data_IF_973519533692
#
_entry.id   IF_973519533692
#
_cell.length_a   1.000
_cell.length_b   1.000
_cell.length_c   1.000
_cell.angle_alpha   90.00
_cell.angle_beta   90.00
_cell.angle_gamma   90.00
#
_symmetry.space_group_name_H-M   'P 1'
#
loop_
_entity.id
_entity.type
_entity.pdbx_description
1 polymer ?
#
# COMPACT_ATOMS: atom_id res chain seq x y z
N UNK A 1 -36.07 -46.38 -31.94
CA UNK A 1 -37.29 -46.00 -32.64
C UNK A 1 -38.48 -45.62 -31.92
N UNK A 2 -39.43 -44.28 -32.16
CA UNK A 2 -38.97 -43.56 -33.45
C UNK A 2 -37.89 -42.81 -33.23
N UNK A 3 -37.96 -41.72 -32.36
CA UNK A 3 -39.04 -40.08 -33.10
C UNK A 3 -38.40 -38.87 -32.44
N UNK A 4 -38.31 -37.82 -33.36
CA UNK A 4 -39.28 -37.94 -34.78
C UNK A 4 -40.59 -36.18 -34.72
N UNK A 5 -39.65 -35.00 -35.08
CA UNK A 5 -40.22 -33.63 -34.83
C UNK A 5 -39.54 -32.34 -35.37
N UNK A 6 -40.08 -31.46 -36.31
CA UNK A 6 -39.51 -30.83 -37.24
C UNK A 6 -40.81 -30.05 -37.62
N UNK A 7 -40.59 -28.55 -37.13
CA UNK A 7 -41.56 -27.61 -38.20
C UNK A 7 -40.50 -26.02 -38.06
N UNK A 8 -40.31 -26.15 -38.92
CA UNK A 8 -40.15 -24.92 -39.99
C UNK A 8 -40.82 -23.69 -39.72
N UNK A 9 -40.25 -22.64 -40.15
CA UNK A 9 -41.11 -21.04 -40.34
C UNK A 9 -41.99 -20.69 -41.13
N UNK A 10 -43.01 -19.66 -41.25
CA UNK A 10 -43.09 -19.01 -42.42
C UNK A 10 -42.30 -17.83 -42.32
N UNK A 11 -41.68 -16.74 -43.24
CA UNK A 11 -41.31 -15.38 -43.66
C UNK A 11 -42.85 -14.35 -44.33
N UNK A 12 -42.68 -13.15 -44.07
CA UNK A 12 -41.83 -12.71 -44.98
C UNK A 12 -42.88 -10.87 -44.82
N UNK A 13 -42.08 -9.96 -45.57
CA UNK A 13 -43.03 -9.20 -46.01
C UNK A 13 -43.13 -7.47 -45.05
N UNK A 14 -43.46 -6.04 -45.25
CA UNK A 14 -42.94 -5.65 -46.60
C UNK A 14 -42.82 -3.99 -46.10
N UNK A 15 -41.71 -3.51 -47.37
CA UNK A 15 -41.77 -2.36 -46.99
C UNK A 15 -42.72 -1.91 -48.29
N UNK A 16 -42.36 -0.40 -48.83
CA UNK A 16 -41.77 0.77 -48.68
C UNK A 16 -42.04 2.01 -48.91
N UNK A 17 -41.51 2.98 -49.21
CA UNK A 17 -41.24 4.65 -49.88
C UNK A 17 -41.59 5.70 -48.70
N UNK A 18 -41.21 6.55 -48.72
CA UNK A 18 -40.05 7.54 -49.55
C UNK A 18 -41.52 8.34 -50.02
N UNK A 19 -41.15 9.92 -49.80
CA UNK A 19 -40.91 11.00 -50.88
C UNK A 19 -40.86 12.05 -50.51
N UNK A 20 -39.73 13.47 -51.49
CA UNK A 20 -39.84 14.58 -51.09
C UNK A 20 -40.57 15.86 -51.40
N UNK A 21 -40.71 16.76 -50.49
CA UNK A 21 -40.58 18.37 -51.44
C UNK A 21 -39.49 19.46 -49.91
N UNK A 22 -38.76 20.36 -50.02
CA UNK A 22 -38.23 20.84 -51.24
C UNK A 22 -38.74 22.20 -51.09
N UNK A 23 -38.10 23.35 -51.45
CA UNK A 23 -38.10 24.51 -51.79
C UNK A 23 -38.44 25.83 -50.68
N UNK A 24 -38.93 26.97 -50.98
CA UNK A 24 -37.57 28.19 -51.27
C UNK A 24 -37.75 29.50 -50.86
N UNK A 25 -36.56 30.17 -51.01
CA UNK A 25 -36.35 31.73 -50.24
C UNK A 25 -37.80 32.51 -49.90
N UNK A 26 -37.54 33.58 -49.62
CA UNK A 26 -36.60 34.94 -50.15
C UNK A 26 -36.76 36.45 -48.92
N UNK A 27 -35.48 36.99 -48.11
CA UNK A 27 -34.80 38.04 -48.36
C UNK A 27 -35.20 39.09 -47.99
N UNK A 28 -34.01 40.14 -47.15
CA UNK A 28 -34.03 41.31 -46.98
C UNK A 28 -34.49 41.41 -45.06
N UNK A 29 -33.68 41.95 -44.41
CA UNK A 29 -31.99 42.51 -45.17
C UNK A 29 -31.75 43.45 -43.53
N UNK A 30 -30.62 44.02 -43.64
CA UNK A 30 -29.63 44.80 -42.99
C UNK A 30 -29.91 44.74 -41.71
N UNK A 31 -29.14 44.89 -40.78
CA UNK A 31 -28.05 46.41 -40.58
C UNK A 31 -26.84 46.04 -39.79
N UNK A 32 -25.93 46.71 -39.50
CA UNK A 32 -24.78 47.15 -38.70
C UNK A 32 -23.56 46.15 -37.86
N UNK A 33 -22.47 46.96 -38.16
CA UNK A 33 -21.20 46.15 -37.63
C UNK A 33 -21.06 46.15 -36.22
N UNK A 34 -20.63 45.27 -35.18
CA UNK A 34 -19.25 45.97 -34.69
C UNK A 34 -18.09 44.57 -34.30
N UNK A 35 -17.16 44.77 -34.14
CA UNK A 35 -16.59 43.50 -34.29
C UNK A 35 -16.09 43.70 -32.27
N UNK A 36 -15.53 42.50 -31.72
CA UNK A 36 -14.69 41.95 -30.81
C UNK A 36 -14.46 40.60 -30.56
N UNK A 37 -13.17 40.56 -31.52
CA UNK A 37 -12.73 39.00 -31.88
C UNK A 37 -11.79 38.88 -30.37
N UNK A 38 -12.12 37.42 -30.00
CA UNK A 38 -12.25 36.76 -28.38
C UNK A 38 -11.79 34.99 -28.96
N UNK A 39 -10.49 34.77 -28.89
CA UNK A 39 -10.54 33.54 -28.76
C UNK A 39 -10.25 32.69 -27.76
N UNK A 40 -11.81 31.62 -27.43
CA UNK A 40 -11.94 30.86 -26.44
C UNK A 40 -11.39 29.45 -26.63
N UNK A 41 -9.82 29.51 -26.65
CA UNK A 41 -9.36 28.41 -26.95
C UNK A 41 -9.20 27.47 -25.77
N UNK A 42 -9.20 25.76 -26.17
CA UNK A 42 -9.76 24.90 -25.26
C UNK A 42 -8.71 24.37 -24.70
N UNK A 43 -9.02 24.81 -23.41
CA UNK A 43 -7.64 24.37 -22.42
C UNK A 43 -7.65 22.96 -22.23
N UNK A 44 -7.57 21.92 -22.90
CA UNK A 44 -7.01 20.73 -23.01
C UNK A 44 -6.07 20.38 -23.99
N UNK A 45 -4.98 21.27 -22.58
CA UNK A 45 -3.43 20.89 -22.78
C UNK A 45 -2.95 19.50 -22.17
N UNK A 46 -3.22 18.78 -23.56
CA UNK A 46 -2.39 17.87 -23.31
C UNK A 46 -1.02 17.72 -23.03
N UNK A 47 -0.32 17.23 -21.84
CA UNK A 47 1.10 17.53 -21.40
C UNK A 47 2.20 16.93 -21.80
N UNK A 48 2.76 17.54 -23.04
CA UNK A 48 3.84 17.20 -23.77
C UNK A 48 4.65 16.01 -22.56
N UNK A 49 4.65 14.77 -23.42
CA UNK A 49 5.63 13.90 -22.66
C UNK A 49 7.40 14.39 -22.82
N UNK A 50 7.55 15.27 -22.34
CA UNK A 50 9.03 15.45 -22.09
C UNK A 50 9.79 14.26 -21.52
N UNK A 51 10.35 13.55 -22.26
CA UNK A 51 11.59 12.48 -21.23
C UNK A 51 12.04 12.72 -19.96
N UNK A 52 11.78 12.06 -19.09
CA UNK A 52 12.19 12.39 -17.45
C UNK A 52 13.65 12.19 -17.70
N UNK A 53 14.34 13.36 -17.42
CA UNK A 53 15.76 13.37 -16.88
C UNK A 53 16.17 12.72 -16.05
N UNK A 54 17.48 11.95 -15.84
CA UNK A 54 18.50 11.09 -14.55
C UNK A 54 17.77 11.78 -13.41
N UNK A 55 17.60 13.69 -13.07
CA UNK A 55 17.21 14.18 -12.27
C UNK A 55 15.76 14.37 -11.43
N UNK A 56 14.75 13.36 -12.14
CA UNK A 56 13.39 13.24 -11.85
C UNK A 56 13.53 12.09 -10.88
N UNK A 57 13.28 12.60 -9.51
CA UNK A 57 13.40 11.66 -8.29
C UNK A 57 12.38 10.92 -8.23
N UNK A 58 11.34 10.48 -8.84
CA UNK A 58 10.39 9.34 -9.63
C UNK A 58 10.85 8.07 -10.35
N UNK A 59 11.87 8.79 -11.05
CA UNK A 59 12.45 7.40 -11.54
C UNK A 59 13.59 6.35 -10.31
N UNK A 60 14.03 7.15 -9.35
CA UNK A 60 14.87 6.62 -7.91
C UNK A 60 14.22 6.12 -7.10
N UNK A 61 13.33 6.38 -6.88
CA UNK A 61 12.18 5.87 -6.60
C UNK A 61 10.72 4.47 -6.77
N UNK A 62 10.57 4.70 -8.22
CA UNK A 62 10.11 3.71 -8.71
C UNK A 62 10.93 2.42 -9.10
N UNK A 63 12.40 2.89 -8.65
CA UNK A 63 13.45 2.04 -9.07
C UNK A 63 13.51 1.51 -7.74
N UNK A 64 13.37 1.94 -6.79
CA UNK A 64 13.47 1.40 -5.33
C UNK A 64 12.47 0.30 -5.29
N UNK A 65 11.00 0.60 -5.64
CA UNK A 65 10.03 0.42 -5.61
C UNK A 65 10.08 -1.71 -6.22
N UNK A 66 10.64 -1.32 -7.60
CA UNK A 66 10.75 -2.75 -8.17
C UNK A 66 11.95 -2.99 -8.22
N UNK A 67 13.11 -2.87 -7.21
CA UNK A 67 14.02 -3.76 -7.04
C UNK A 67 13.85 -4.22 -5.64
N UNK A 68 12.79 -3.88 -4.96
CA UNK A 68 12.20 -4.35 -3.87
C UNK A 68 11.44 -5.54 -3.91
N UNK A 69 10.26 -5.64 -4.64
CA UNK A 69 9.54 -6.93 -4.92
C UNK A 69 9.16 -7.47 -6.64
N UNK A 70 9.96 -7.12 -7.70
CA UNK A 70 10.20 -7.21 -8.82
C UNK A 70 10.44 -8.22 -9.25
N UNK A 71 10.05 -9.39 -9.71
CA UNK A 71 10.39 -10.97 -10.14
C UNK A 71 9.76 -10.78 -11.55
N UNK A 72 10.76 -11.49 -12.36
CA UNK A 72 10.56 -11.98 -13.80
C UNK A 72 9.04 -12.91 -14.07
N UNK A 73 8.29 -12.41 -14.84
CA UNK A 73 7.28 -13.14 -14.67
C UNK A 73 7.57 -14.64 -15.58
N UNK A 74 6.92 -15.68 -15.63
CA UNK A 74 6.87 -16.69 -15.81
C UNK A 74 7.09 -16.77 -17.22
N UNK A 75 6.35 -16.30 -17.88
CA UNK A 75 6.30 -15.95 -19.33
C UNK A 75 6.40 -14.35 -19.92
N UNK A 76 7.14 -14.70 -20.64
CA UNK A 76 7.71 -13.47 -21.47
C UNK A 76 8.23 -12.28 -20.72
N UNK A 77 8.71 -11.47 -21.54
CA UNK A 77 9.20 -9.95 -21.22
C UNK A 77 8.90 -8.85 -20.28
N UNK A 78 8.33 -9.07 -18.77
CA UNK A 78 7.44 -8.72 -18.09
C UNK A 78 8.24 -8.85 -16.87
N UNK A 79 7.91 -7.80 -16.20
CA UNK A 79 8.05 -8.09 -14.64
C UNK A 79 6.72 -8.01 -13.80
N UNK A 80 6.65 -8.90 -12.96
CA UNK A 80 5.38 -8.94 -11.08
C UNK A 80 6.37 -8.99 -10.33
N UNK A 81 4.96 -7.96 -9.27
CA UNK A 81 4.99 -7.65 -8.33
C UNK A 81 3.47 -8.11 -7.78
N UNK A 82 3.44 -8.09 -6.76
CA UNK A 82 2.73 -8.73 -5.54
C UNK A 82 2.56 -8.12 -4.45
N UNK A 83 1.26 -7.59 -4.08
CA UNK A 83 1.45 -6.92 -2.71
C UNK A 83 0.37 -7.19 -2.27
N UNK A 84 0.20 -6.53 -1.04
CA UNK A 84 -1.08 -6.70 0.21
C UNK A 84 -2.50 -6.18 -0.75
N UNK A 85 -3.73 -6.50 -0.74
CA UNK A 85 -4.58 -5.82 -1.69
C UNK A 85 -5.36 -4.12 -1.60
N UNK A 86 -4.93 -3.40 -0.22
CA UNK A 86 -5.21 -2.48 -0.18
C UNK A 86 -4.25 -1.41 -0.79
N UNK A 87 -2.78 -2.08 -1.23
CA UNK A 87 -1.65 -1.09 -2.43
C UNK A 87 -2.51 -0.90 -3.65
N UNK A 88 -3.76 -1.61 -4.33
CA UNK A 88 -3.99 -1.17 -5.57
C UNK A 88 -4.07 0.55 -5.93
N UNK A 89 -5.29 1.17 -4.84
CA UNK A 89 -4.62 2.71 -5.13
C UNK A 89 -3.83 3.41 -5.53
N UNK A 90 -2.62 3.31 -4.30
CA UNK A 90 -1.22 3.90 -4.64
C UNK A 90 -0.46 3.29 -6.02
N UNK A 91 -0.76 1.88 -6.40
CA UNK A 91 -0.06 1.19 -7.55
C UNK A 91 -0.62 1.70 -8.76
N UNK A 92 -2.45 2.33 -8.95
CA UNK A 92 -2.60 3.13 -9.65
C UNK A 92 -1.85 4.30 -10.04
N UNK A 93 -1.80 4.80 -9.14
CA UNK A 93 -1.10 6.54 -9.14
C UNK A 93 0.13 6.40 -9.54
N UNK A 94 1.02 5.54 -8.78
CA UNK A 94 1.92 5.14 -9.54
C UNK A 94 2.74 5.23 -10.60
N UNK A 95 1.66 4.40 -10.94
CA UNK A 95 1.82 3.89 -12.66
C UNK A 95 1.54 4.89 -13.46
N UNK A 96 0.46 5.90 -13.45
CA UNK A 96 -0.16 6.90 -14.15
C UNK A 96 1.24 7.81 -13.90
N UNK A 97 1.47 8.18 -12.53
CA UNK A 97 2.78 9.28 -12.45
C UNK A 97 3.68 8.92 -13.37
N UNK A 98 4.41 7.28 -12.87
CA UNK A 98 5.29 6.51 -14.49
C UNK A 98 4.96 6.88 -15.77
N UNK A 99 3.66 7.37 -16.12
CA UNK A 99 3.12 7.16 -17.45
C UNK A 99 3.31 6.35 -18.83
N UNK A 100 2.48 5.17 -17.58
CA UNK A 100 1.84 3.59 -17.57
C UNK A 100 0.49 3.80 -17.77
N UNK A 101 -0.07 4.32 -19.21
CA UNK A 101 -1.00 4.66 -19.48
C UNK A 101 -2.45 3.47 -19.02
N UNK A 102 -2.01 2.36 -18.98
CA UNK A 102 -2.43 1.09 -18.91
C UNK A 102 -1.91 -0.56 -18.20
N UNK A 103 -1.75 0.41 -16.72
CA UNK A 103 -0.80 -0.78 -15.82
C UNK A 103 -1.95 -2.23 -16.10
N UNK A 104 -1.04 -3.21 -16.26
CA UNK A 104 -1.66 -4.45 -16.03
C UNK A 104 -2.57 -4.95 -14.82
N UNK A 105 -3.37 -4.31 -13.84
CA UNK A 105 -3.14 -4.72 -11.90
C UNK A 105 -4.16 -5.77 -12.36
N UNK A 106 -4.19 -6.97 -11.67
CA UNK A 106 -5.43 -7.78 -11.40
C UNK A 106 -5.38 -8.01 -9.84
N UNK A 107 -6.07 -8.77 -9.38
CA UNK A 107 -6.90 -9.15 -8.11
C UNK A 107 -6.60 -10.95 -7.65
N UNK A 108 -5.52 -11.49 -7.87
CA UNK A 108 -6.29 -12.81 -8.05
C UNK A 108 -6.17 -13.52 -6.74
N UNK A 109 -7.54 -14.56 -6.55
CA UNK A 109 -7.83 -15.33 -5.67
C UNK A 109 -6.95 -16.29 -5.39
N UNK A 110 -6.20 -16.62 -4.38
CA UNK A 110 -5.60 -17.96 -4.38
C UNK A 110 -6.08 -18.83 -3.63
N UNK A 111 -7.39 -18.80 -3.61
CA UNK A 111 -8.02 -20.05 -2.81
C UNK A 111 -7.91 -20.31 -1.55
N UNK A 112 -6.70 -19.72 -0.62
CA UNK A 112 -6.56 -20.06 0.70
C UNK A 112 -6.99 -19.53 1.81
N UNK A 113 -7.35 -20.12 2.81
CA UNK A 113 -7.83 -19.83 4.04
C UNK A 113 -6.53 -19.70 5.07
N UNK A 114 -6.69 -18.46 6.04
CA UNK A 114 -6.18 -17.76 6.85
C UNK A 114 -6.30 -18.90 8.22
N UNK A 115 -5.29 -19.64 8.53
CA UNK A 115 -5.41 -19.99 9.60
C UNK A 115 -5.50 -19.51 10.97
N UNK A 116 -5.29 -18.12 10.82
CA UNK A 116 -4.87 -17.19 11.64
C UNK A 116 -7.10 -16.51 12.13
N UNK A 117 -7.12 -16.31 10.68
CA UNK A 117 -9.11 -16.06 10.86
C UNK A 117 -9.93 -16.91 10.76
N UNK A 118 -9.58 -17.99 10.41
CA UNK A 118 -10.06 -19.78 9.79
C UNK A 118 -11.34 -19.00 9.20
N UNK A 119 -11.30 -18.56 8.07
CA UNK A 119 -11.55 -17.61 6.72
C UNK A 119 -10.38 -17.43 5.79
N UNK A 120 -10.75 -16.63 4.44
CA UNK A 120 -10.29 -16.16 3.47
C UNK A 120 -9.19 -15.69 3.80
N UNK A 121 -8.02 -15.80 2.97
CA UNK A 121 -6.94 -15.01 3.45
C UNK A 121 -6.92 -13.46 2.90
N UNK A 122 -5.81 -12.74 3.37
CA UNK A 122 -6.05 -11.26 2.83
C UNK A 122 -6.03 -11.35 1.32
N UNK A 123 -6.39 -10.68 0.56
CA UNK A 123 -6.34 -10.44 -1.00
C UNK A 123 -5.08 -9.81 -0.90
N UNK A 124 -4.59 -10.62 -2.44
CA UNK A 124 -3.33 -9.61 -2.92
C UNK A 124 -3.49 -8.89 -4.50
N UNK A 125 -3.17 -7.87 -4.26
CA UNK A 125 -2.83 -7.18 -5.99
C UNK A 125 -1.75 -7.58 -6.78
N UNK A 126 -2.10 -8.18 -7.94
CA UNK A 126 -0.91 -8.32 -8.70
C UNK A 126 -0.52 -6.50 -9.47
N UNK A 127 0.45 -6.26 -10.09
CA UNK A 127 1.02 -5.53 -10.63
C UNK A 127 1.94 -6.18 -11.85
N UNK A 128 1.45 -5.93 -12.97
CA UNK A 128 2.30 -6.81 -14.15
C UNK A 128 2.96 -5.98 -15.21
N UNK A 129 4.10 -5.29 -15.38
CA UNK A 129 4.93 -4.47 -16.61
C UNK A 129 5.97 -5.15 -18.04
N UNK A 130 5.47 -5.00 -18.60
CA UNK A 130 6.24 -5.13 -19.92
C UNK A 130 7.13 -4.58 -20.21
N UNK A 131 8.46 -4.41 -20.62
CA UNK A 131 9.10 -3.71 -21.00
C UNK A 131 8.97 -2.32 -22.55
N UNK A 132 7.89 -3.21 -23.27
CA UNK A 132 7.55 -2.32 -24.30
C UNK A 132 6.68 -1.33 -24.10
N UNK A 133 5.85 -1.52 -22.48
CA UNK A 133 4.64 -0.57 -22.64
C UNK A 133 5.07 0.75 -21.38
N UNK A 134 6.53 0.44 -20.79
CA UNK A 134 7.26 1.86 -20.78
C UNK A 134 7.47 2.81 -21.51
N UNK A 135 7.11 4.52 -21.43
CA UNK A 135 7.20 5.13 -22.50
C UNK A 135 8.70 5.39 -21.66
N UNK A 136 9.26 5.48 -20.88
CA UNK A 136 10.85 6.54 -20.32
C UNK A 136 11.79 5.27 -20.18
N UNK A 137 12.89 5.69 -20.41
CA UNK A 137 14.24 4.42 -21.07
C UNK A 137 15.03 4.46 -19.75
N UNK A 138 14.90 5.21 -18.32
CA UNK A 138 15.19 4.59 -17.26
C UNK A 138 14.21 3.80 -16.77
N UNK A 139 13.34 3.41 -17.04
CA UNK A 139 12.05 2.80 -16.09
C UNK A 139 12.43 1.55 -17.22
N UNK A 140 12.28 1.21 -18.83
CA UNK A 140 12.83 0.10 -19.25
C UNK A 140 14.06 -0.49 -18.86
N UNK A 141 15.15 0.21 -18.49
CA UNK A 141 16.67 0.14 -17.92
C UNK A 141 16.22 -0.77 -16.35
N UNK A 142 15.41 -0.22 -15.63
CA UNK A 142 15.01 -0.97 -14.44
C UNK A 142 14.53 -2.44 -14.98
N UNK A 143 13.51 -2.52 -15.23
CA UNK A 143 12.69 -3.03 -16.18
C UNK A 143 13.75 -4.63 -16.45
N UNK A 144 14.39 -4.41 -17.61
CA UNK A 144 15.71 -5.21 -17.81
C UNK A 144 16.53 -5.78 -16.93
N UNK A 145 16.82 -4.86 -16.06
CA UNK A 145 18.18 -5.01 -14.94
C UNK A 145 17.31 -6.09 -13.65
N UNK A 146 16.28 -6.52 -13.72
CA UNK A 146 15.39 -7.27 -13.05
C UNK A 146 15.41 -8.39 -13.60
N UNK A 147 14.91 -8.16 -15.18
CA UNK A 147 14.94 -9.67 -16.06
C UNK A 147 16.48 -10.30 -16.17
N UNK A 148 17.14 -9.53 -16.47
CA UNK A 148 18.62 -9.90 -16.32
C UNK A 148 19.27 -9.90 -15.47
N UNK A 149 19.03 -10.03 -14.33
CA UNK A 149 19.27 -10.17 -12.93
C UNK A 149 20.64 -9.28 -12.52
N UNK A 150 21.11 -7.81 -13.67
CA UNK A 150 21.86 -7.19 -13.25
C UNK A 150 21.59 -6.02 -12.60
N UNK A 151 20.70 -6.08 -11.91
CA UNK A 151 20.17 -4.75 -10.61
C UNK A 151 21.20 -3.67 -10.26
N UNK A 152 22.20 -4.70 -9.57
CA UNK A 152 23.50 -3.88 -8.67
C UNK A 152 24.42 -3.83 -9.58
N UNK A 153 24.50 -3.94 -11.21
CA UNK A 153 25.42 -2.90 -11.74
C UNK A 153 24.55 -1.86 -12.23
N UNK A 154 23.04 -1.88 -12.76
CA UNK A 154 22.30 -1.24 -13.74
C UNK A 154 22.04 0.20 -12.57
N UNK A 155 22.08 -0.24 -10.66
CA UNK A 155 21.99 0.61 -10.41
C UNK A 155 23.06 1.50 -10.18
N UNK A 156 23.92 0.96 -9.76
CA UNK A 156 25.17 1.93 -9.97
C UNK A 156 25.41 2.93 -11.01
N UNK A 157 25.19 2.73 -12.06
CA UNK A 157 25.20 3.55 -13.52
C UNK A 157 23.64 4.28 -13.20
N UNK A 158 23.01 4.37 -12.85
CA UNK A 158 21.95 5.58 -12.43
C UNK A 158 22.46 6.14 -11.07
N UNK A 159 23.17 6.06 -10.10
CA UNK A 159 23.92 6.93 -8.82
C UNK A 159 25.20 7.31 -9.66
N UNK A 160 25.37 8.65 -10.91
CA UNK A 160 26.66 8.65 -11.16
C UNK A 160 27.31 8.95 -10.45
N UNK A 161 28.83 9.19 -10.08
CA UNK A 161 29.52 10.10 -8.81
C UNK A 161 30.03 11.05 -9.20
N UNK A 162 29.44 12.06 -10.49
CA UNK A 162 29.62 13.30 -10.64
C UNK A 162 28.82 13.91 -10.52
N UNK A 163 28.10 13.26 -9.49
CA UNK A 163 26.79 14.31 -8.84
C UNK A 163 27.22 14.73 -7.24
N UNK A 164 26.98 16.35 -6.93
CA UNK A 164 26.81 17.01 -6.02
C UNK A 164 26.91 15.54 -4.44
N UNK A 165 27.50 15.13 -3.44
CA UNK A 165 27.23 14.49 -2.73
C UNK A 165 26.01 14.55 -2.07
N UNK A 166 25.44 15.91 -1.91
CA UNK A 166 23.75 16.27 -1.43
C UNK A 166 23.01 15.87 -2.47
N UNK A 167 23.39 15.87 -3.60
CA UNK A 167 22.43 15.59 -4.75
C UNK A 167 21.97 14.15 -4.83
N UNK A 168 23.63 13.17 -4.87
CA UNK A 168 22.99 11.62 -4.88
C UNK A 168 22.50 11.43 -3.37
N UNK A 169 22.75 12.03 -2.70
CA UNK A 169 21.88 11.69 -0.98
C UNK A 169 20.22 12.11 -1.01
N UNK A 170 19.96 12.91 -2.16
CA UNK A 170 18.50 13.13 -2.14
C UNK A 170 18.06 12.27 -3.08
N UNK A 171 18.68 11.63 -4.21
CA UNK A 171 17.88 10.51 -4.83
C UNK A 171 18.04 9.11 -4.30
N UNK A 172 19.16 8.89 -2.84
CA UNK A 172 19.05 8.00 -2.66
C UNK A 172 17.91 7.56 -1.17
N UNK A 173 17.54 8.52 -0.71
CA UNK A 173 16.63 8.91 -0.06
C UNK A 173 15.58 8.74 -0.68
N UNK A 174 15.30 8.75 -1.76
CA UNK A 174 13.61 8.24 -3.06
C UNK A 174 13.94 6.81 -3.12
N UNK A 175 14.95 6.16 -3.44
CA UNK A 175 14.97 4.98 -3.78
C UNK A 175 15.02 4.54 -2.56
N UNK A 176 15.36 4.54 -1.45
CA UNK A 176 15.56 3.81 -0.05
C UNK A 176 14.02 3.89 0.42
N UNK A 177 12.87 5.05 0.10
CA UNK A 177 11.74 4.91 0.64
C UNK A 177 10.70 4.32 -0.22
N UNK A 178 11.52 4.35 -2.04
CA UNK A 178 10.59 2.77 -3.04
C UNK A 178 10.85 2.15 -2.00
N UNK A 179 12.01 1.50 -2.12
CA UNK A 179 12.18 0.03 -1.67
C UNK A 179 11.11 -0.37 -0.29
N UNK A 180 10.82 0.58 0.80
CA UNK A 180 10.60 0.62 1.70
C UNK A 180 8.65 0.38 1.43
N UNK A 181 8.45 1.00 0.63
CA UNK A 181 7.16 1.15 -0.28
C UNK A 181 6.53 -0.63 -0.46
N UNK A 182 7.72 -0.94 -1.22
CA UNK A 182 7.71 -2.77 -1.83
C UNK A 182 7.69 -3.45 -0.71
N UNK A 183 9.56 -3.73 -0.29
CA UNK A 183 9.84 -4.87 0.05
C UNK A 183 10.14 -4.11 2.24
N UNK A 184 9.84 -2.75 2.29
CA UNK A 184 10.13 -2.67 3.86
C UNK A 184 8.89 -2.67 4.70
N UNK A 185 9.19 -3.09 5.97
CA UNK A 185 8.37 -3.13 7.11
C UNK A 185 8.38 -2.03 8.66
N UNK A 186 7.94 -1.29 8.37
CA UNK A 186 7.87 -0.22 9.80
C UNK A 186 7.49 -0.80 10.75
N UNK A 187 8.56 -0.61 11.43
CA UNK A 187 8.55 -2.05 13.35
C UNK A 187 8.10 -0.76 14.08
N UNK A 188 7.17 -1.12 14.96
CA UNK A 188 7.12 -0.11 16.16
C UNK A 188 6.62 -0.84 17.50
N UNK A 189 6.48 -0.82 18.38
CA UNK A 189 5.85 -1.20 20.11
C UNK A 189 5.14 -0.05 20.33
N UNK A 190 3.89 -0.81 21.18
CA UNK A 190 2.81 -0.08 22.36
C UNK A 190 4.12 0.56 23.32
N UNK A 191 3.93 1.70 23.54
CA UNK A 191 4.66 2.19 25.39
C UNK A 191 3.58 2.92 26.08
N UNK A 192 3.85 3.55 27.33
CA UNK A 192 2.79 4.00 28.31
C UNK A 192 2.88 3.49 29.44
N UNK A 193 2.06 3.82 30.47
CA UNK A 193 1.59 3.23 32.06
C UNK A 193 0.57 2.39 32.30
N UNK A 194 -0.30 3.41 31.36
CA UNK A 194 -1.57 2.94 31.71
C UNK A 194 -2.23 3.07 30.04
N UNK A 195 -3.86 2.76 30.15
CA UNK A 195 -4.51 2.65 28.58
C UNK A 195 -4.76 4.12 28.02
N UNK A 196 -4.83 5.57 28.68
CA UNK A 196 -5.10 6.59 28.27
C UNK A 196 -3.26 6.92 27.08
N UNK A 197 -2.19 6.87 28.46
CA UNK A 197 -1.07 7.09 27.76
C UNK A 197 -0.80 6.00 26.51
N UNK A 198 -1.37 5.48 26.57
CA UNK A 198 -0.97 4.25 25.40
C UNK A 198 -0.77 4.99 23.85
N UNK A 199 0.91 4.88 23.51
CA UNK A 199 1.22 5.25 22.25
C UNK A 199 2.05 4.15 21.20
N UNK A 200 1.82 3.96 20.04
CA UNK A 200 2.94 3.53 19.46
C UNK A 200 4.13 4.30 19.52
N UNK A 201 5.59 3.71 19.48
CA UNK A 201 6.83 4.17 19.03
C UNK A 201 7.51 3.61 18.19
N UNK A 202 7.63 3.89 16.90
CA UNK A 202 9.05 3.85 15.97
C UNK A 202 10.33 3.17 16.32
N UNK A 203 10.62 2.11 15.98
CA UNK A 203 11.62 1.30 16.34
C UNK A 203 12.52 1.10 15.51
N UNK A 204 12.91 0.80 14.29
CA UNK A 204 13.52 0.39 13.06
C UNK A 204 12.61 0.04 11.72
N UNK A 205 13.10 0.71 10.15
CA UNK A 205 12.83 -0.09 9.60
C UNK A 205 13.27 -1.42 9.39
N UNK A 206 12.72 -2.43 8.73
CA UNK A 206 12.80 -3.78 7.98
C UNK A 206 13.41 -4.05 6.65
N UNK A 207 14.11 -3.60 5.43
CA UNK A 207 13.81 -3.85 3.94
C UNK A 207 14.56 -5.03 3.86
N UNK A 208 13.66 -5.93 3.13
CA UNK A 208 13.52 -7.79 2.65
C UNK A 208 14.23 -7.60 1.35
N UNK A 209 15.65 -8.25 0.98
CA UNK A 209 15.86 -8.52 -0.50
C UNK A 209 16.50 -10.34 -0.68
N UNK A 210 16.52 -10.48 -1.92
CA UNK A 210 17.16 -11.60 -2.27
C UNK A 210 18.17 -11.76 -2.90
N UNK A 211 18.32 -10.96 -3.49
CA UNK A 211 20.21 -10.03 -3.88
C UNK A 211 20.74 -9.96 -2.67
N UNK A 212 21.97 -10.50 -2.82
CA UNK A 212 22.62 -9.85 -1.82
C UNK A 212 23.70 -9.11 -1.99
N UNK A 213 24.18 -9.05 -3.32
CA UNK A 213 24.99 -8.11 -3.78
C UNK A 213 24.33 -6.38 -3.87
N UNK A 214 23.04 -6.33 -4.59
CA UNK A 214 22.11 -5.16 -4.11
C UNK A 214 22.00 -5.03 -2.72
N UNK A 215 21.58 -6.00 -1.98
CA UNK A 215 21.68 -5.76 -0.17
C UNK A 215 23.05 -5.03 0.50
N UNK A 216 23.96 -5.81 -0.12
CA UNK A 216 25.23 -4.98 0.66
C UNK A 216 25.57 -4.01 0.13
N UNK A 217 25.35 -3.44 -1.77
CA UNK A 217 25.50 -1.71 -1.99
C UNK A 217 24.16 -1.35 -1.14
N UNK A 218 22.78 -1.23 -1.04
CA UNK A 218 22.82 -0.34 -0.25
C UNK A 218 22.69 -0.30 1.10
N UNK A 219 22.98 -1.18 1.45
CA UNK A 219 23.87 -1.46 3.43
C UNK A 219 24.79 -0.61 3.31
N UNK A 220 25.57 -0.65 2.43
CA UNK A 220 27.11 0.42 1.77
C UNK A 220 27.14 2.28 1.69
N UNK A 221 26.04 2.69 0.31
CA UNK A 221 25.11 4.03 0.50
C UNK A 221 24.91 4.54 1.47
N UNK A 222 23.95 3.31 2.26
CA UNK A 222 23.28 4.21 3.54
C UNK A 222 24.36 4.42 4.78
N UNK A 223 25.72 3.90 4.70
CA UNK A 223 26.61 4.44 5.56
C UNK A 223 27.71 5.63 4.86
N UNK A 224 27.60 5.62 3.89
CA UNK A 224 27.95 6.62 2.94
C UNK A 224 26.96 8.17 3.53
N UNK A 225 25.87 7.48 3.81
CA UNK A 225 24.95 8.66 4.14
C UNK A 225 25.23 9.19 5.84
N UNK A 226 26.35 7.89 6.32
CA UNK A 226 26.19 8.22 7.95
C UNK A 226 24.86 7.53 8.63
N UNK A 227 24.30 7.16 7.60
CA UNK A 227 22.67 6.63 8.16
C UNK A 227 23.37 4.68 9.29
N UNK A 228 22.73 4.85 9.97
CA UNK A 228 23.04 3.13 10.69
C UNK A 228 22.20 2.08 11.12
N UNK A 229 22.97 1.28 9.96
CA UNK A 229 21.89 0.28 9.43
C UNK A 229 22.67 -1.00 9.63
N UNK A 230 22.04 -2.48 9.51
CA UNK A 230 22.66 -3.60 9.80
C UNK A 230 22.12 -4.65 9.00
N UNK A 231 22.85 -5.04 8.25
CA UNK A 231 22.58 -6.72 7.46
C UNK A 231 21.87 -7.51 8.26
N UNK A 232 21.08 -8.53 8.55
CA UNK A 232 20.89 -9.57 9.46
C UNK A 232 20.67 -10.76 7.92
N UNK A 233 21.29 -11.96 8.02
CA UNK A 233 20.97 -12.98 7.44
C UNK A 233 20.04 -13.67 7.76
N UNK A 234 18.66 -14.26 7.55
CA UNK A 234 17.72 -14.77 7.42
C UNK A 234 17.66 -16.08 7.54
N UNK A 235 17.78 -17.67 7.64
CA UNK A 235 18.00 -18.30 7.44
C UNK A 235 16.54 -19.58 7.84
N UNK A 236 16.07 -19.57 6.55
CA UNK A 236 14.71 -19.89 5.97
C UNK A 236 14.52 -21.52 6.33
N UNK A 237 15.64 -22.04 6.53
CA UNK A 237 16.14 -23.30 7.12
C UNK A 237 14.74 -24.29 7.88
N UNK A 238 14.80 -23.70 8.93
CA UNK A 238 14.08 -24.38 9.73
C UNK A 238 12.27 -24.18 9.29
N UNK A 239 11.89 -23.83 8.35
CA UNK A 239 10.26 -23.93 7.78
C UNK A 239 10.84 -24.64 6.78
N UNK A 240 11.71 -24.90 5.61
CA UNK A 240 12.15 -25.43 4.74
C UNK A 240 13.92 -25.41 4.14
N UNK A 241 14.47 -26.33 3.80
CA UNK A 241 15.68 -26.75 3.71
C UNK A 241 15.58 -25.95 1.94
N UNK A 242 15.01 -25.43 1.33
CA UNK A 242 14.78 -25.65 0.12
C UNK A 242 14.10 -24.11 -0.23
N UNK A 243 14.18 -23.17 1.29
CA UNK A 243 13.27 -21.90 1.33
C UNK A 243 15.14 -21.02 0.90
N UNK A 244 15.32 -20.33 -0.37
CA UNK A 244 16.09 -19.11 -0.41
C UNK A 244 16.63 -18.32 0.74
N UNK A 245 17.71 -18.14 1.09
CA UNK A 245 18.76 -17.77 1.92
C UNK A 245 17.73 -15.98 1.81
N UNK A 246 16.95 -15.21 3.05
CA UNK A 246 16.40 -13.65 2.89
C UNK A 246 17.25 -13.32 3.41
N UNK A 247 17.79 -11.85 2.83
CA UNK A 247 18.56 -10.98 3.24
C UNK A 247 17.83 -9.62 4.10
N UNK A 248 18.10 -9.31 4.99
CA UNK A 248 17.29 -8.27 5.39
C UNK A 248 17.83 -6.68 6.26
N UNK A 249 18.66 -5.62 5.26
CA UNK A 249 18.35 -4.22 6.50
C UNK A 249 17.60 -4.07 7.19
N UNK A 250 18.35 -4.04 8.13
CA UNK A 250 17.85 -2.97 9.33
C UNK A 250 18.13 -1.51 9.43
N UNK A 251 17.39 -0.57 9.36
CA UNK A 251 17.77 0.59 9.76
C UNK A 251 16.96 1.30 10.70
N UNK A 252 17.88 1.40 12.02
CA UNK A 252 17.09 1.74 13.37
C UNK A 252 16.58 3.42 13.79
N UNK A 253 15.75 3.45 14.41
CA UNK A 253 15.27 4.27 15.08
C UNK A 253 16.15 5.64 15.20
N UNK A 254 16.62 6.38 14.67
CA UNK A 254 17.72 7.19 15.24
C UNK A 254 18.21 8.52 14.28
N UNK A 255 18.71 9.61 14.96
CA UNK A 255 18.48 10.97 14.65
C UNK A 255 18.87 11.37 12.91
N UNK A 256 19.95 10.68 12.72
CA UNK A 256 20.95 10.86 11.64
C UNK A 256 19.67 9.93 10.57
N UNK A 257 19.07 8.42 10.98
CA UNK A 257 18.74 8.23 9.92
C UNK A 257 16.99 8.60 9.61
N UNK A 258 16.86 9.48 10.52
CA UNK A 258 15.37 9.94 10.29
C UNK A 258 15.24 11.30 10.04
N UNK A 259 16.23 11.45 9.65
CA UNK A 259 16.78 13.22 8.94
C UNK A 259 16.72 12.61 7.35
N UNK A 260 17.97 11.74 7.20
CA UNK A 260 17.80 11.20 5.62
C UNK A 260 16.24 10.82 5.34
N UNK A 261 15.01 10.13 5.90
CA UNK A 261 14.22 10.01 5.42
C UNK A 261 13.56 10.89 5.50
N UNK A 262 13.70 12.03 6.32
CA UNK A 262 12.59 13.13 6.05
C UNK A 262 13.05 13.87 5.27
N UNK A 263 14.22 14.05 4.64
CA UNK A 263 15.15 14.76 3.21
C UNK A 263 14.03 13.86 1.90
N UNK A 264 14.12 12.72 2.28
CA UNK A 264 13.13 12.16 1.24
C UNK A 264 11.58 12.81 1.01
N UNK A 265 11.20 12.40 2.07
CA UNK A 265 9.51 12.80 2.16
C UNK A 265 9.57 14.32 1.55
N UNK A 266 10.29 15.46 2.08
CA UNK A 266 10.25 16.56 1.43
C UNK A 266 10.43 16.44 0.10
N UNK A 267 11.05 15.31 -0.61
CA UNK A 267 11.53 15.88 -1.96
C UNK A 267 10.61 14.94 -2.50
N UNK A 268 9.88 14.11 -2.22
CA UNK A 268 8.60 13.03 -2.69
C UNK A 268 7.49 14.54 -2.94
N UNK A 269 6.95 15.02 -1.73
CA UNK A 269 6.27 16.26 -1.87
C UNK A 269 6.38 17.18 -2.48
N UNK A 270 8.01 17.67 -2.67
CA UNK A 270 8.12 18.84 -3.63
C UNK A 270 7.97 18.50 -5.21
N UNK A 271 7.96 16.52 -5.89
CA UNK A 271 7.84 16.70 -7.30
C UNK A 271 6.67 15.82 -7.25
N UNK A 272 5.71 15.87 -6.25
CA UNK A 272 4.09 15.06 -5.71
C UNK A 272 4.44 13.77 -6.50
N UNK A 273 4.78 12.96 -5.93
CA UNK A 273 5.04 11.75 -6.17
C UNK A 273 4.64 10.75 -5.05
N UNK A 274 3.57 9.76 -5.48
CA UNK A 274 2.83 9.10 -4.45
C UNK A 274 3.24 9.05 -3.69
N UNK A 275 2.69 8.35 -2.31
CA UNK A 275 3.09 8.04 -0.86
C UNK A 275 1.97 6.99 -0.35
N UNK A 276 2.68 5.94 -0.27
CA UNK A 276 1.64 4.83 0.03
C UNK A 276 1.38 5.02 1.42
N UNK A 277 0.03 4.29 2.35
CA UNK A 277 -0.20 4.92 3.51
C UNK A 277 0.44 3.86 4.45
N UNK A 278 1.43 2.84 4.26
CA UNK A 278 2.70 2.18 4.88
C UNK A 278 4.11 3.42 5.28
N UNK A 279 4.20 4.61 3.83
CA UNK A 279 5.10 5.60 4.11
C UNK A 279 4.65 6.78 4.77
N UNK A 280 3.40 6.74 4.53
CA UNK A 280 2.68 7.77 5.24
C UNK A 280 2.76 7.63 6.79
N UNK A 281 2.50 6.26 7.07
CA UNK A 281 2.91 6.01 8.59
C UNK A 281 4.08 5.84 8.86
N UNK A 282 4.89 5.73 8.16
CA UNK A 282 6.49 6.38 8.50
C UNK A 282 6.59 7.54 9.01
N UNK A 283 6.23 8.84 7.68
CA UNK A 283 6.39 9.87 7.59
C UNK A 283 5.66 10.44 9.40
N UNK A 284 4.25 10.23 9.44
CA UNK A 284 3.69 10.67 10.59
C UNK A 284 4.42 9.80 12.14
N UNK A 285 4.87 8.92 11.93
CA UNK A 285 6.19 8.82 12.88
C UNK A 285 7.54 9.89 13.16
N UNK A 286 8.03 10.13 11.89
CA UNK A 286 8.90 11.12 11.85
C UNK A 286 8.83 12.43 11.94
N UNK A 287 7.33 12.81 11.99
CA UNK A 287 6.72 14.36 12.11
C UNK A 287 6.63 14.09 13.65
N UNK A 288 6.60 13.34 14.27
CA UNK A 288 6.03 13.12 15.71
C UNK A 288 6.70 12.74 16.57
N UNK A 289 8.16 13.16 16.31
CA UNK A 289 9.40 12.50 17.58
C UNK A 289 9.81 11.16 17.26
N UNK A 290 8.78 10.03 16.45
CA UNK A 290 8.83 8.46 16.44
C UNK A 290 7.41 8.02 17.39
N UNK A 291 6.63 9.09 17.79
CA UNK A 291 5.55 8.50 18.34
C UNK A 291 4.22 8.72 17.63
N UNK A 292 3.02 8.14 17.78
CA UNK A 292 1.87 8.19 17.82
C UNK A 292 0.69 7.67 18.57
N UNK A 293 -0.18 7.95 18.39
CA UNK A 293 -1.52 7.36 19.46
C UNK A 293 -2.17 6.02 18.71
N UNK A 294 -2.17 5.10 19.36
CA UNK A 294 -2.67 4.23 19.49
C UNK A 294 -3.97 4.16 18.09
N UNK A 295 -4.67 5.25 18.22
CA UNK A 295 -5.72 5.32 17.54
C UNK A 295 -5.67 5.16 15.68
N UNK A 296 -3.89 5.39 15.30
CA UNK A 296 -3.67 5.21 13.89
C UNK A 296 -4.02 3.51 13.48
N UNK A 297 -4.41 2.72 14.64
CA UNK A 297 -4.46 1.26 14.23
C UNK A 297 -6.07 0.77 14.45
N UNK A 298 -6.96 0.09 13.40
CA UNK A 298 -8.06 -0.40 14.02
C UNK A 298 -8.51 -1.22 14.96
N UNK A 299 -7.31 -2.70 14.77
CA UNK A 299 -7.61 -3.87 14.57
C UNK A 299 -6.95 -4.00 16.36
N UNK A 300 -6.31 -2.76 17.39
CA UNK A 300 -6.30 -2.85 18.23
C UNK A 300 -7.12 -2.26 19.02
N UNK A 301 -8.39 -1.10 19.00
CA UNK A 301 -9.57 -1.00 19.56
C UNK A 301 -11.02 -1.84 19.54
N UNK A 302 -10.99 -2.78 18.03
CA UNK A 302 -12.09 -3.72 18.31
C UNK A 302 -11.75 -5.13 17.71
N UNK A 303 -12.43 -5.92 18.02
CA UNK A 303 -12.23 -7.23 17.65
C UNK A 303 -12.49 -7.57 15.95
N UNK A 304 -12.68 -8.95 15.72
CA UNK A 304 -12.88 -8.61 13.87
C UNK A 304 -14.34 -8.61 14.03
N UNK A 305 -15.28 -8.96 14.93
CA UNK A 305 -16.86 -8.78 14.81
C UNK A 305 -17.10 -7.60 15.22
N UNK A 306 -16.48 -6.97 16.39
CA UNK A 306 -16.91 -5.79 16.37
C UNK A 306 -17.03 -4.51 15.46
N UNK A 307 -16.03 -4.89 14.45
CA UNK A 307 -15.15 -4.27 13.19
C UNK A 307 -16.23 -4.62 12.13
N UNK A 308 -16.44 -5.58 12.38
CA UNK A 308 -17.83 -6.28 11.45
C UNK A 308 -19.28 -5.33 11.41
N UNK A 309 -19.47 -5.32 12.88
CA UNK A 309 -20.70 -4.98 13.68
C UNK A 309 -22.15 -5.84 12.83
N UNK A 310 -23.61 -5.42 12.76
CA UNK A 310 -24.53 -6.08 12.03
C UNK A 310 -24.24 -7.00 10.49
N UNK A 311 -23.14 -6.64 10.06
CA UNK A 311 -22.41 -7.15 9.07
C UNK A 311 -21.78 -8.33 8.88
N UNK A 312 -21.47 -9.28 10.22
CA UNK A 312 -20.92 -10.35 10.30
C UNK A 312 -21.50 -11.55 9.68
N UNK A 313 -22.89 -11.27 9.02
CA UNK A 313 -23.26 -12.54 8.18
C UNK A 313 -23.35 -12.23 6.69
N UNK A 314 -22.66 -11.01 6.43
CA UNK A 314 -22.58 -10.76 4.80
C UNK A 314 -21.34 -10.74 4.45
N UNK A 315 -21.29 -12.16 3.01
CA UNK A 315 -19.87 -12.62 2.69
C UNK A 315 -19.34 -11.54 2.29
N UNK A 316 -19.52 -10.55 1.08
CA UNK A 316 -18.87 -9.60 0.82
C UNK A 316 -18.06 -8.20 2.16
N UNK A 317 -19.13 -8.21 3.08
CA UNK A 317 -18.82 -7.25 4.12
C UNK A 317 -17.38 -8.34 4.88
N UNK A 318 -17.65 -9.81 4.99
CA UNK A 318 -16.68 -10.57 5.73
C UNK A 318 -15.18 -10.56 4.89
N UNK A 319 -15.18 -10.41 3.72
CA UNK A 319 -14.16 -10.73 2.45
C UNK A 319 -13.52 -9.38 2.85
N UNK A 320 -14.14 -8.16 2.86
CA UNK A 320 -13.15 -6.56 2.69
C UNK A 320 -12.92 -6.41 3.45
N UNK A 321 -14.12 -6.59 5.04
CA UNK A 321 -13.26 -6.49 5.93
C UNK A 321 -11.67 -7.21 6.62
N UNK A 322 -11.64 -8.22 6.40
CA UNK A 322 -10.35 -9.35 5.93
C UNK A 322 -9.13 -8.78 5.48
N UNK A 323 -9.62 -7.75 4.45
CA UNK A 323 -8.47 -6.95 3.86
C UNK A 323 -8.24 -5.79 4.96
N UNK A 324 -9.47 -5.03 5.05
CA UNK A 324 -9.25 -3.96 5.81
C UNK A 324 -8.87 -3.76 7.14
N UNK A 325 -9.40 -4.56 8.16
CA UNK A 325 -9.21 -4.62 9.97
C UNK A 325 -7.52 -4.13 10.33
N UNK A 326 -6.85 -5.12 9.71
CA UNK A 326 -5.28 -5.08 10.10
C UNK A 326 -4.39 -3.81 9.44
N UNK A 327 -5.08 -2.90 8.73
CA UNK A 327 -4.60 -2.02 8.01
C UNK A 327 -4.40 -0.31 8.76
N UNK A 328 -3.38 0.48 8.78
CA UNK A 328 -2.97 1.72 9.41
C UNK A 328 -4.52 2.84 9.06
N UNK A 329 -4.13 3.76 9.62
CA UNK A 329 -5.54 4.94 9.13
C UNK A 329 -4.87 5.55 7.85
N UNK A 330 -3.46 5.60 7.92
CA UNK A 330 -3.63 6.12 6.39
C UNK A 330 -3.51 5.56 4.83
N UNK A 331 -3.57 4.03 5.65
CA UNK A 331 -3.60 3.18 4.35
C UNK A 331 -5.23 2.82 4.09
N UNK A 332 -6.37 3.33 4.90
CA UNK A 332 -7.70 3.46 4.88
C UNK A 332 -7.92 4.71 4.19
N UNK A 333 -7.53 6.02 4.50
CA UNK A 333 -7.38 7.26 3.99
C UNK A 333 -6.93 7.11 1.92
N UNK A 334 -6.01 6.18 1.98
CA UNK A 334 -5.95 5.97 0.37
C UNK A 334 -6.52 5.32 -0.15
N UNK A 335 -7.27 3.75 0.42
CA UNK A 335 -8.45 3.53 -0.43
C UNK A 335 -9.67 4.24 -0.64
N UNK A 336 -9.97 4.96 0.83
CA UNK A 336 -11.57 5.70 0.90
C UNK A 336 -11.43 6.88 -0.16
N UNK A 337 -10.43 7.74 -0.07
CA UNK A 337 -9.78 8.71 -1.16
C UNK A 337 -9.86 8.54 -2.77
N UNK A 338 -9.25 7.24 -3.03
CA UNK A 338 -9.35 6.19 -4.43
C UNK A 338 -10.48 6.00 -4.61
N UNK A 339 -11.60 5.58 -3.87
CA UNK A 339 -12.93 4.82 -3.92
C UNK A 339 -13.77 5.94 -4.54
N UNK A 340 -13.52 7.39 -3.71
CA UNK A 340 -14.10 8.63 -3.87
C UNK A 340 -15.57 8.67 -2.57
N UNK A 341 -15.22 7.97 -1.55
CA UNK A 341 -15.93 7.98 0.02
C UNK A 341 -16.16 9.32 0.32
N UNK A 342 -17.21 9.77 0.66
CA UNK A 342 -17.25 11.23 0.90
C UNK A 342 -16.82 11.67 2.96
N UNK A 343 -16.15 10.28 3.09
CA UNK A 343 -16.01 10.10 4.81
C UNK A 343 -14.21 9.93 4.36
N UNK A 344 -13.59 10.74 3.46
CA UNK A 344 -12.17 9.83 3.19
C UNK A 344 -11.23 9.49 4.09
N UNK A 345 -11.01 11.29 4.91
CA UNK A 345 -9.98 11.59 5.36
C UNK A 345 -10.45 11.61 6.97
N UNK A 346 -10.81 10.65 7.38
CA UNK A 346 -10.72 10.08 9.01
C UNK A 346 -9.29 10.25 9.70
N UNK A 347 -9.54 10.74 11.04
CA UNK A 347 -8.49 11.36 12.18
C UNK A 347 -8.71 10.13 12.90
N UNK A 348 -9.23 9.26 13.38
CA UNK A 348 -9.10 8.03 14.72
C UNK A 348 -9.51 7.39 13.28
N UNK A 349 -8.86 5.73 13.67
CA UNK A 349 -9.75 4.72 13.15
C UNK A 349 -11.50 4.08 13.52
N UNK A 350 -11.70 5.09 14.73
CA UNK A 350 -12.98 4.80 15.46
C UNK A 350 -13.83 5.08 14.05
N UNK A 351 -13.52 6.26 13.48
CA UNK A 351 -14.50 7.14 12.90
C UNK A 351 -14.93 6.45 11.43
N UNK A 352 -14.22 5.24 10.98
CA UNK A 352 -14.45 4.71 9.91
C UNK A 352 -15.87 3.72 10.05
N UNK A 353 -16.59 4.09 9.62
CA UNK A 353 -18.07 3.41 9.35
C UNK A 353 -17.55 2.08 8.17
N UNK A 354 -17.65 1.12 8.64
CA UNK A 354 -17.26 0.00 7.79
C UNK A 354 -18.68 -0.36 7.26
N UNK A 355 -19.78 -0.67 7.48
CA UNK A 355 -21.23 -1.11 7.10
C UNK A 355 -21.03 0.49 6.06
N UNK A 356 -21.49 1.51 6.31
CA UNK A 356 -21.71 2.59 5.48
C UNK A 356 -20.54 2.73 3.92
N UNK A 357 -19.22 2.20 4.36
CA UNK A 357 -18.22 2.15 3.30
C UNK A 357 -18.59 0.97 2.74
N UNK A 358 -19.16 -0.30 2.94
CA UNK A 358 -19.82 -1.66 2.76
C UNK A 358 -21.44 -1.05 1.36
N UNK A 359 -22.08 -0.30 1.98
CA UNK A 359 -23.04 0.08 1.68
C UNK A 359 -22.82 1.27 0.43
N UNK A 360 -21.91 2.04 0.01
CA UNK A 360 -21.42 2.54 -0.91
C UNK A 360 -20.69 2.07 -1.78
N UNK A 361 -19.44 1.06 -1.94
CA UNK A 361 -19.17 0.17 -3.11
C UNK A 361 -20.20 -0.64 -3.44
N UNK A 362 -21.00 -1.03 -2.64
CA UNK A 362 -22.59 -1.62 -3.37
C UNK A 362 -23.12 -0.98 -4.52
N UNK A 363 -23.32 0.80 -4.64
CA UNK A 363 -23.71 1.47 -5.23
C UNK A 363 -22.82 1.99 -6.56
N UNK A 364 -21.70 1.18 -6.69
CA UNK A 364 -20.65 2.13 -7.45
C UNK A 364 -21.35 1.26 -9.08
N UNK A 365 -21.80 1.93 -9.41
CA UNK A 365 -22.72 1.28 -10.95
C UNK A 365 -21.14 1.39 -12.60
N UNK A 366 -21.22 0.42 -13.23
CA UNK A 366 -20.59 0.21 -14.00
C UNK A 366 -20.58 1.40 -15.57
N UNK A 367 -21.99 1.63 -15.86
CA UNK A 367 -22.34 2.42 -16.60
C UNK A 367 -21.83 4.12 -16.93
N UNK A 368 -20.64 4.50 -16.14
CA UNK A 368 -20.27 5.59 -16.32
C UNK A 368 -18.42 5.61 -15.75
N UNK A 369 -18.55 4.57 -15.50
CA UNK A 369 -17.07 4.51 -14.54
C UNK A 369 -16.14 5.04 -14.82
N UNK A 370 -15.06 5.93 -14.62
CA UNK A 370 -13.65 5.84 -14.83
C UNK A 370 -13.01 4.67 -14.76
N UNK A 371 -11.61 4.87 -14.90
CA UNK A 371 -10.69 3.68 -14.80
C UNK A 371 -10.43 3.29 -13.27
N UNK A 372 -10.39 4.29 -12.18
CA UNK A 372 -10.30 4.07 -10.75
C UNK A 372 -11.42 3.63 -10.13
N UNK A 373 -13.30 3.57 -11.21
CA UNK A 373 -14.31 2.98 -10.21
C UNK A 373 -13.80 1.52 -11.22
N UNK A 374 -13.57 1.79 -12.43
CA UNK A 374 -13.85 -0.20 -12.78
C UNK A 374 -12.23 -0.66 -12.12
N UNK A 375 -11.37 -0.13 -11.52
CA UNK A 375 -10.33 -1.22 -10.76
C UNK A 375 -10.71 -1.79 -9.21
N UNK A 376 -12.13 -0.63 -8.66
CA UNK A 376 -12.50 -0.84 -7.47
C UNK A 376 -13.77 -1.87 -7.91
N UNK A 377 -13.91 -1.96 -9.20
CA UNK A 377 -15.14 -3.01 -9.47
C UNK A 377 -14.97 -4.28 -9.56
N UNK A 378 -13.59 -4.47 -9.91
CA UNK A 378 -12.50 -5.25 -10.02
C UNK A 378 -12.25 -6.00 -9.15
N UNK A 379 -11.46 -4.98 -8.08
CA UNK A 379 -11.25 -5.62 -6.54
C UNK A 379 -12.82 -6.19 -6.14
N UNK A 380 -14.01 -5.34 -6.00
CA UNK A 380 -15.24 -5.82 -5.33
C UNK A 380 -15.55 -7.50 -5.88
N UNK A 381 -15.31 -7.54 -7.22
CA UNK A 381 -15.65 -8.67 -8.31
C UNK A 381 -14.89 -10.01 -7.18
N UNK A 382 -13.19 -9.88 -7.66
CA UNK A 382 -12.19 -10.32 -6.59
C UNK A 382 -12.84 -10.75 -4.94
N UNK A 383 -13.14 -9.74 -4.61
CA UNK A 383 -13.91 -10.24 -3.29
C UNK A 383 -15.31 -11.19 -2.98
N UNK A 384 -16.06 -10.87 -4.01
CA UNK A 384 -17.31 -12.08 -4.10
C UNK A 384 -16.76 -13.26 -4.27
N UNK A 385 -15.48 -13.36 -5.52
CA UNK A 385 -15.52 -14.63 -5.49
C UNK A 385 -14.46 -15.52 -4.78
N UNK A 386 -13.95 -15.08 -3.57
CA UNK A 386 -13.11 -15.18 -2.79
C UNK A 386 -13.99 -16.85 -1.44
N UNK A 387 -13.37 -17.63 -1.44
CA UNK A 387 -13.85 -18.30 -0.61
C UNK A 387 -13.95 -17.91 1.19
N UNK A 388 -15.24 -18.01 0.87
CA UNK A 388 -15.36 -18.11 2.89
C UNK A 388 -16.06 -19.36 3.53
N UNK A 389 -15.30 -20.22 3.92
CA UNK A 389 -15.57 -21.01 4.74
C UNK A 389 -16.79 -21.17 5.34
N UNK A 390 -18.08 -22.25 5.51
CA UNK A 390 -19.06 -22.63 5.97
C UNK A 390 -18.27 -22.05 8.07
N UNK A 391 -17.98 -22.61 8.44
CA UNK A 391 -17.29 -22.19 9.39
C UNK A 391 -17.15 -20.29 9.95
N UNK A 392 -17.98 -20.30 10.62
CA UNK A 392 -18.20 -18.67 11.06
C UNK A 392 -16.26 -18.43 11.57
N UNK A 393 -16.20 -17.25 10.69
CA UNK A 393 -14.50 -16.27 11.41
C UNK A 393 -14.35 -16.57 12.33
N UNK A 394 -12.92 -16.84 12.91
CA UNK A 394 -12.66 -16.57 14.10
C UNK A 394 -12.42 -14.83 14.25
N UNK A 395 -13.32 -14.69 15.52
CA UNK A 395 -13.27 -13.64 16.62
C UNK A 395 -11.73 -13.33 16.87
N UNK A 396 -11.10 -12.73 15.44
CA UNK A 396 -9.60 -12.55 15.84
C UNK A 396 -9.77 -11.06 16.79
N UNK A 397 -9.03 -11.21 17.87
CA UNK A 397 -9.29 -10.57 19.00
C UNK A 397 -7.28 -10.45 18.97
N UNK A 398 -6.68 -9.27 18.23
CA UNK A 398 -5.53 -8.90 18.57
C UNK A 398 -5.62 -8.20 20.28
N UNK A 399 -4.71 -8.47 20.94
CA UNK A 399 -4.33 -8.32 22.15
C UNK A 399 -4.54 -6.49 22.01
N UNK A 400 -5.43 -5.70 22.91
CA UNK A 400 -5.50 -4.87 23.06
C UNK A 400 -4.39 -4.53 24.10
N UNK A 401 -3.77 -3.34 23.67
CA UNK A 401 -2.93 -3.03 24.78
C UNK A 401 -3.32 -2.47 25.66
N UNK A 402 -2.49 -3.16 26.78
CA UNK A 402 -3.28 -3.13 28.69
C UNK A 402 -3.94 -4.87 28.84
N UNK A 403 -4.02 -5.19 28.07
CA UNK A 403 -5.18 -6.83 28.18
C UNK A 403 -4.42 -7.49 29.29
N UNK A 404 -3.09 -7.37 29.91
CA UNK A 404 -2.68 -8.23 30.64
C UNK A 404 -2.67 -7.91 32.20
N UNK A 405 -3.51 -8.09 33.02
CA UNK A 405 -4.23 -7.32 34.51
C UNK A 405 -3.16 -8.30 35.75
N UNK A 406 -2.63 -7.28 36.53
CA UNK A 406 -1.61 -8.27 37.40
C UNK A 406 -3.23 -8.55 38.63
N UNK A 407 -2.85 -9.57 39.17
CA UNK A 407 -3.72 -10.11 39.57
C UNK A 407 -3.89 -10.20 41.48
N UNK A 408 -2.48 -9.25 41.75
CA UNK A 408 -2.55 -8.80 43.38
C UNK A 408 -3.29 -7.08 43.35
N UNK A 409 -3.37 -6.41 42.58
CA UNK A 409 -3.30 -5.11 42.58
C UNK A 409 -4.22 -4.92 41.11
N UNK A 410 -4.83 -5.64 40.61
CA UNK A 410 -5.81 -4.79 39.37
C UNK A 410 -4.74 -4.03 38.35
N UNK A 411 -3.72 -4.03 38.40
CA UNK A 411 -3.00 -2.96 37.33
C UNK A 411 -2.81 -3.65 35.67
N UNK A 412 -3.16 -3.06 34.89
CA UNK A 412 -3.48 -3.69 33.47
C UNK A 412 -2.26 -3.05 33.19
N UNK A 413 -1.40 -3.73 32.45
CA UNK A 413 0.08 -4.37 31.58
C UNK A 413 0.08 -4.48 30.28
N UNK A 414 0.99 -4.37 29.31
CA UNK A 414 1.62 -4.06 28.11
C UNK A 414 1.31 -5.70 27.81
N UNK A 415 2.07 -6.35 28.66
CA UNK A 415 2.65 -7.61 28.43
C UNK A 415 2.95 -8.31 29.34
N UNK A 416 2.93 -9.57 29.79
CA UNK A 416 3.11 -10.87 30.33
C UNK A 416 4.49 -10.54 31.23
N UNK A 417 5.25 -9.69 30.67
CA UNK A 417 6.71 -9.65 30.55
C UNK A 417 6.78 -8.75 31.94
N UNK A 418 6.16 -7.38 32.18
CA UNK A 418 5.74 -6.26 32.51
C UNK A 418 5.29 -6.78 33.51
N UNK A 419 4.25 -7.61 33.57
CA UNK A 419 3.43 -7.78 34.94
C UNK A 419 3.85 -8.86 35.56
N UNK A 420 4.81 -10.09 34.74
CA UNK A 420 5.70 -10.84 36.11
C UNK A 420 7.01 -9.86 36.60
N UNK A 421 7.44 -8.65 36.10
CA UNK A 421 7.75 -8.38 36.87
C UNK A 421 7.38 -7.12 37.71
N UNK A 422 5.98 -6.84 37.84
CA UNK A 422 5.41 -6.01 38.72
C UNK A 422 4.59 -7.03 39.93
N UNK A 423 4.52 -8.12 39.42
CA UNK A 423 4.26 -9.11 40.39
C UNK A 423 5.40 -9.43 41.72
N UNK A 424 6.25 -9.45 41.01
CA UNK A 424 7.54 -9.56 42.20
C UNK A 424 7.84 -8.28 42.96
N UNK A 425 7.57 -7.12 42.66
CA UNK A 425 7.37 -5.57 43.25
C UNK A 425 6.23 -5.73 44.36
N UNK A 426 5.50 -6.89 44.29
CA UNK A 426 4.41 -7.23 45.35
C UNK A 426 4.58 -8.74 46.58
N UNK A 427 5.98 -9.01 45.71
CA UNK A 427 6.48 -10.67 46.66
C UNK A 427 7.14 -9.83 47.20
N UNK A 428 7.94 -8.96 46.61
CA UNK A 428 9.15 -7.87 47.74
C UNK A 428 9.01 -7.74 48.28
N UNK A 429 9.37 -8.24 49.93
CA UNK A 429 8.59 -7.38 51.27
C UNK A 429 10.14 -6.70 51.67
N UNK A 430 9.31 -5.15 52.05
CA UNK A 430 10.69 -4.57 52.83
C UNK A 430 11.80 -4.88 52.86
N UNK A 431 11.77 -5.81 53.83
CA UNK A 431 12.84 -6.63 54.03
C UNK A 431 14.07 -6.64 53.04
N UNK A 432 13.49 -7.39 51.74
CA UNK A 432 13.87 -7.87 50.92
C UNK A 432 14.62 -6.37 49.55
N UNK A 433 14.00 -5.39 50.13
CA UNK A 433 14.57 -4.30 49.27
C UNK A 433 15.82 -3.85 50.19
N UNK A 434 15.40 -3.57 51.39
CA UNK A 434 16.46 -3.22 52.65
C UNK A 434 17.51 -3.80 52.38
N UNK A 435 17.59 -5.61 52.66
CA UNK A 435 18.87 -6.12 52.57
C UNK A 435 19.39 -6.13 51.04
N UNK A 436 18.87 -5.43 50.46
CA UNK A 436 19.83 -5.11 48.51
C UNK A 436 20.35 -4.24 48.47
N UNK A 437 20.07 -3.36 49.71
CA UNK A 437 20.41 -2.24 49.84
C UNK A 437 22.22 -2.06 50.63
N UNK A 438 22.05 -3.00 51.21
CA UNK A 438 23.16 -3.20 52.50
C UNK A 438 24.17 -3.45 51.09
N UNK A 439 23.67 -4.97 50.30
CA UNK A 439 25.17 -5.51 49.93
C UNK A 439 25.27 -4.69 48.01
N UNK A 440 25.13 -3.42 48.59
CA UNK A 440 25.67 -2.75 47.78
C UNK A 440 26.70 -1.26 48.04
N UNK A 441 27.10 -1.57 49.75
CA UNK A 441 27.63 -0.83 50.30
C UNK A 441 29.14 -1.69 50.87
N UNK A 442 29.33 -2.53 50.39
CA UNK A 442 30.70 -3.16 50.89
C UNK A 442 31.20 -4.01 49.11
#
# INVERSE_FOLDING_TARGET
MPSGGSRKLPRSKKEPKEAHSTASLEVHDHDAEVGITRSGESAHSASGNKGKTPSDPLIYFFSGFCLGIGKPAVEGKAINMTLDVSQFSFLYELSNKCGIDKPSISFPSDGCLSKEFKACKTGSVQWSLKDEAANDSHIKGCIRSILDNTSADWIRSLFPTSKPPKERLLFLSAFILGFIAAAGNVEWTVRGLNPLDAKLHFRRIQMYGSNLSLVRWINAELHETGCTSEIVTYNNRRLSPLLPRSFRIVVKNADGNNSFLSEGFQLMHKHKIPISGKLKFLEDFLKNDGWLPVSTLPCRQYSFYQFLGESVHDHLSSVVARDFFDQNLQSLNDVLNFAGYDKSDIKDAKEFDFSLFVAFIRKIETKKSNRKKLLLIDYIRSCEQRIVPDTKFGDVRRRKPFDVICPTCSKPMIDKGRMRRHALTHEASIESILAHRHYRSC
#
